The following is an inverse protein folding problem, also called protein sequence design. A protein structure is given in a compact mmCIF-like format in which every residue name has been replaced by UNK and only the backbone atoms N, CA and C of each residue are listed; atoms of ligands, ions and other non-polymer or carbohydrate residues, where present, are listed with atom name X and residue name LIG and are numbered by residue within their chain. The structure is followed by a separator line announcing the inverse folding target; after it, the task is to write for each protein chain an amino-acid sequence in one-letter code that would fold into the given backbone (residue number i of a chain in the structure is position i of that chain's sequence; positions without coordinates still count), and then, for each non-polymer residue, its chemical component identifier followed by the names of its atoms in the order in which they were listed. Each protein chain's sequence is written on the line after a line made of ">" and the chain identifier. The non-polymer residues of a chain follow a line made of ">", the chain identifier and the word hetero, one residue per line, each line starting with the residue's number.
data_IF_985858740703
#
_entry.id   IF_985858740703
#
_cell.length_a   1.000
_cell.length_b   1.000
_cell.length_c   1.000
_cell.angle_alpha   90.00
_cell.angle_beta   90.00
_cell.angle_gamma   90.00
#
_symmetry.space_group_name_H-M   'P 1'
#
loop_
_entity.id
_entity.type
_entity.pdbx_description
1 polymer ?
#
# COMPACT_ATOMS: atom_id res chain seq x y z
N UNK A 1 -10.57 11.95 7.45
CA UNK A 1 -8.80 11.82 7.47
C UNK A 1 -8.87 10.92 6.77
N UNK A 2 -8.24 10.62 5.10
CA UNK A 2 -7.91 9.45 4.71
C UNK A 2 -6.47 8.54 5.00
N UNK A 3 -5.87 7.35 5.46
CA UNK A 3 -4.97 6.82 5.26
C UNK A 3 -4.73 5.78 4.14
N UNK A 4 -3.41 6.25 3.67
CA UNK A 4 -3.05 5.38 2.71
C UNK A 4 -1.91 4.06 3.38
N UNK A 5 -2.58 2.75 3.76
CA UNK A 5 -1.30 1.70 4.27
C UNK A 5 -0.31 1.47 3.45
N UNK A 6 0.66 1.32 3.64
CA UNK A 6 1.78 0.45 2.94
C UNK A 6 1.63 -0.85 3.07
N UNK A 7 2.55 -1.89 2.03
CA UNK A 7 2.77 -3.03 1.89
C UNK A 7 3.26 -3.27 3.40
N UNK A 8 4.34 -3.24 4.32
CA UNK A 8 4.31 -3.60 5.41
C UNK A 8 3.40 -3.55 6.67
N UNK A 9 2.96 -2.40 6.88
CA UNK A 9 1.81 -2.24 7.55
C UNK A 9 0.60 -2.98 7.01
N UNK A 10 0.46 -3.13 5.61
CA UNK A 10 -0.92 -4.47 5.39
C UNK A 10 -0.43 -5.56 5.90
N UNK A 11 1.10 -6.28 6.10
CA UNK A 11 1.38 -7.73 6.40
C UNK A 11 1.17 -7.80 7.62
N UNK A 12 1.87 -6.60 8.94
CA UNK A 12 1.39 -6.98 10.21
C UNK A 12 0.19 -6.69 10.52
N UNK A 13 -0.61 -6.24 9.82
CA UNK A 13 -1.85 -5.90 10.29
C UNK A 13 -2.65 -7.73 9.88
N UNK A 14 -2.25 -7.99 8.93
CA UNK A 14 -2.46 -9.63 8.39
C UNK A 14 -2.49 -10.54 9.18
N UNK A 15 -1.26 -10.62 9.51
CA UNK A 15 -0.28 -11.46 10.54
C UNK A 15 -0.69 -11.32 12.13
N UNK A 16 -1.49 -9.67 12.30
CA UNK A 16 -1.55 -9.48 13.74
C UNK A 16 -0.53 -9.42 14.63
N UNK A 17 0.79 -9.27 13.74
CA UNK A 17 1.90 -9.36 14.16
C UNK A 17 2.40 -7.64 13.80
N UNK A 18 3.21 -6.66 14.85
CA UNK A 18 2.86 -6.76 16.60
C UNK A 18 1.85 -6.35 16.55
N UNK A 19 1.37 -6.69 17.54
CA UNK A 19 0.28 -6.84 18.23
C UNK A 19 -0.21 -5.34 18.39
N UNK A 20 0.51 -4.23 18.60
CA UNK A 20 0.38 -2.88 18.68
C UNK A 20 -0.11 -2.53 17.46
N UNK A 21 0.28 -2.93 16.27
CA UNK A 21 0.40 -2.50 15.14
C UNK A 21 -1.79 -2.74 14.66
N UNK A 22 -1.80 -4.39 14.57
CA UNK A 22 -2.98 -4.55 14.78
C UNK A 22 -4.17 -3.68 15.50
N UNK A 23 -3.55 -3.88 16.87
CA UNK A 23 -4.67 -2.72 17.79
C UNK A 23 -4.74 -1.49 16.95
N UNK A 24 -4.01 -1.05 16.76
CA UNK A 24 -4.02 0.72 15.92
C UNK A 24 -5.22 0.39 15.01
N UNK A 25 -5.02 -0.46 14.14
CA UNK A 25 -5.29 -0.37 12.48
C UNK A 25 -7.32 -0.58 12.95
N UNK A 26 -7.61 -1.29 14.23
CA UNK A 26 -8.49 -1.84 14.62
C UNK A 26 -9.33 -0.37 14.95
N UNK A 27 -8.84 0.60 15.61
CA UNK A 27 -9.22 1.66 15.81
C UNK A 27 -9.43 2.89 14.80
N UNK A 28 -9.36 2.50 13.68
CA UNK A 28 -10.09 3.44 12.31
C UNK A 28 -11.06 2.63 12.00
N UNK A 29 -12.03 3.43 11.46
CA UNK A 29 -13.11 3.53 10.67
C UNK A 29 -13.39 2.96 9.17
N UNK A 30 -14.05 2.08 8.68
CA UNK A 30 -14.16 2.00 7.43
C UNK A 30 -14.27 3.24 6.60
N UNK A 31 -13.64 3.02 5.69
CA UNK A 31 -13.55 4.57 4.89
C UNK A 31 -12.62 5.31 4.99
N UNK A 32 -11.93 5.24 6.45
CA UNK A 32 -10.74 5.82 6.90
C UNK A 32 -9.74 5.53 5.76
N UNK A 33 -9.44 3.93 5.62
CA UNK A 33 -8.25 3.53 5.23
C UNK A 33 -8.66 3.02 3.78
N UNK A 34 -7.19 3.10 3.14
CA UNK A 34 -7.33 3.16 1.70
C UNK A 34 -6.15 2.41 1.35
N UNK A 35 -5.94 1.34 0.32
CA UNK A 35 -4.27 0.82 -0.30
C UNK A 35 -4.60 1.15 -1.83
N UNK A 36 -3.20 1.48 -2.03
CA UNK A 36 -2.88 1.79 -3.40
C UNK A 36 -3.12 0.28 -4.52
N UNK A 37 -3.54 0.51 -5.47
CA UNK A 37 -3.92 -0.87 -6.19
C UNK A 37 -1.93 -1.68 -6.80
N UNK A 38 -1.04 -0.54 -6.36
CA UNK A 38 0.18 -0.99 -6.40
C UNK A 38 0.70 -2.25 -4.79
N UNK A 39 0.36 -1.60 -3.89
CA UNK A 39 0.00 -2.17 -2.90
C UNK A 39 -0.06 -3.33 -2.89
N UNK A 40 -2.00 -3.37 -3.46
CA UNK A 40 -2.43 -4.96 -3.31
C UNK A 40 -1.74 -5.62 -3.94
N UNK A 41 -1.63 -5.18 -5.41
CA UNK A 41 -0.16 -6.24 -6.40
C UNK A 41 0.41 -6.79 -5.73
N UNK A 42 1.17 -6.26 -5.04
CA UNK A 42 2.54 -6.88 -4.59
C UNK A 42 2.30 -7.60 -3.07
N UNK A 43 0.78 -7.72 -3.15
CA UNK A 43 0.39 -8.33 -2.03
C UNK A 43 -0.06 -9.73 -2.61
N UNK A 44 -0.77 -9.31 -3.37
CA UNK A 44 -0.96 -10.45 -4.28
C UNK A 44 -0.34 -11.69 -5.08
N UNK A 45 0.96 -10.84 -5.62
CA UNK A 45 1.94 -11.70 -5.93
C UNK A 45 2.46 -12.57 -4.81
N UNK A 46 3.06 -11.65 -3.66
CA UNK A 46 3.15 -12.55 -2.42
C UNK A 46 2.40 -13.79 -2.16
N UNK A 47 1.83 -13.53 -2.25
CA UNK A 47 0.12 -14.91 -2.40
C UNK A 47 0.49 -15.96 -3.31
N UNK A 48 0.35 -15.65 -4.26
CA UNK A 48 0.59 -16.20 -5.78
C UNK A 48 1.87 -17.10 -5.45
N UNK A 49 2.90 -16.42 -5.20
CA UNK A 49 4.49 -17.15 -4.98
C UNK A 49 4.16 -18.17 -4.05
N UNK A 50 3.68 -17.93 -2.88
CA UNK A 50 3.18 -18.73 -1.48
C UNK A 50 2.60 -20.41 -1.78
N UNK A 51 1.93 -20.21 -2.94
CA UNK A 51 0.52 -21.21 -3.45
C UNK A 51 -0.18 -21.64 -2.44
N UNK A 52 -0.49 -20.74 -1.19
CA UNK A 52 -0.92 -20.93 -0.58
C UNK A 52 -2.43 -20.46 -0.82
N UNK A 53 -3.37 -21.55 -0.62
CA UNK A 53 -4.96 -21.33 -0.56
C UNK A 53 -5.47 -20.24 0.37
N UNK A 54 -4.96 -21.06 1.83
CA UNK A 54 -4.83 -20.24 2.85
C UNK A 54 -4.87 -18.64 3.06
N UNK A 55 -3.34 -17.96 2.37
CA UNK A 55 -3.24 -17.25 2.02
C UNK A 55 -3.47 -16.06 1.56
N UNK A 56 -4.18 -16.87 0.74
CA UNK A 56 -4.97 -15.76 -0.46
C UNK A 56 -6.23 -15.57 0.03
N UNK A 57 -6.99 -16.08 0.85
CA UNK A 57 -8.37 -16.25 1.22
C UNK A 57 -7.92 -14.91 2.22
N UNK A 58 -6.93 -15.40 3.35
CA UNK A 58 -6.50 -14.55 3.98
C UNK A 58 -6.55 -12.61 3.83
N UNK A 59 -5.85 -12.56 2.72
CA UNK A 59 -5.50 -11.78 1.83
C UNK A 59 -6.63 -10.67 1.50
N UNK A 60 -7.64 -11.91 0.36
CA UNK A 60 -9.17 -11.24 0.18
C UNK A 60 -10.22 -10.94 1.34
N UNK A 61 -9.95 -11.37 2.91
CA UNK A 61 -10.36 -10.83 3.27
C UNK A 61 -9.89 -9.65 4.19
N UNK A 62 -8.61 -9.69 3.97
CA UNK A 62 -8.24 -8.31 4.47
C UNK A 62 -8.61 -7.01 3.67
N UNK A 63 -9.01 -7.08 2.51
CA UNK A 63 -8.66 -6.03 1.38
C UNK A 63 -10.67 -5.90 1.27
N UNK A 64 -11.43 -6.22 1.40
CA UNK A 64 -13.11 -6.68 1.17
C UNK A 64 -13.32 -5.36 2.17
N UNK A 65 -13.28 -4.94 3.17
CA UNK A 65 -13.68 -3.55 3.60
C UNK A 65 -12.78 -2.33 3.39
N UNK A 66 -11.20 -2.40 3.10
CA UNK A 66 -10.46 -1.27 2.42
C UNK A 66 -10.93 -0.69 0.64
N UNK A 67 -10.61 0.15 0.52
CA UNK A 67 -11.02 0.96 -0.34
C UNK A 67 -9.51 0.57 -1.02
N UNK A 68 -9.30 -0.04 -2.78
CA UNK A 68 -8.11 0.10 -3.52
C UNK A 68 -8.55 1.17 -4.40
N UNK A 69 -7.67 1.82 -4.30
CA UNK A 69 -7.28 3.17 -5.04
C UNK A 69 -6.63 2.91 -6.41
N UNK A 70 -7.21 3.08 -7.67
CA UNK A 70 -6.41 2.87 -8.57
C UNK A 70 -5.22 3.83 -8.83
N UNK A 71 -4.33 3.14 -9.13
CA UNK A 71 -3.10 4.06 -9.74
C UNK A 71 -2.91 4.88 -11.65
N UNK A 72 -3.42 6.68 -11.12
CA UNK A 72 -4.00 7.27 -12.16
C UNK A 72 -3.19 7.90 -12.60
N UNK A 73 -3.65 9.05 -13.72
CA UNK A 73 -2.42 9.81 -14.60
C UNK A 73 -2.23 10.72 -13.36
N UNK A 74 -2.29 11.15 -12.62
CA UNK A 74 -2.57 12.18 -11.81
C UNK A 74 -0.86 11.69 -10.83
N UNK A 75 -0.73 10.32 -10.44
CA UNK A 75 -0.28 9.31 -10.27
C UNK A 75 1.05 9.28 -10.64
N UNK A 76 1.01 9.31 -12.13
CA UNK A 76 2.11 9.07 -13.14
C UNK A 76 2.69 10.27 -12.92
N UNK A 77 2.59 11.45 -13.09
CA UNK A 77 3.57 13.01 -12.93
C UNK A 77 3.47 12.98 -11.65
N UNK A 78 3.09 12.63 -10.66
CA UNK A 78 4.13 12.66 -9.11
C UNK A 78 4.73 11.94 -9.33
N UNK A 79 4.77 10.73 -10.02
CA UNK A 79 5.91 9.94 -9.75
C UNK A 79 7.24 10.41 -10.55
N UNK A 80 7.02 11.08 -11.81
CA UNK A 80 8.15 11.49 -12.57
C UNK A 80 8.81 12.91 -11.85
N UNK A 81 8.03 13.63 -11.56
CA UNK A 81 9.21 14.15 -10.62
C UNK A 81 9.34 14.13 -9.45
N UNK A 82 9.18 13.05 -8.55
CA UNK A 82 9.57 12.71 -7.32
C UNK A 82 11.17 11.46 -7.84
N UNK A 83 11.00 10.81 -8.89
CA UNK A 83 11.97 10.17 -9.68
C UNK A 83 13.19 11.26 -9.81
N UNK A 84 12.77 12.08 -10.61
CA UNK A 84 13.61 13.07 -11.44
C UNK A 84 14.24 13.84 -9.93
N UNK A 85 13.51 14.34 -9.15
CA UNK A 85 14.37 15.16 -8.02
C UNK A 85 15.36 14.38 -7.01
N UNK A 86 14.74 13.18 -6.63
CA UNK A 86 15.43 12.42 -6.03
C UNK A 86 16.55 11.73 -6.75
N UNK A 87 16.47 11.52 -8.25
CA UNK A 87 17.73 10.97 -9.27
C UNK A 87 19.03 12.24 -9.00
N UNK A 88 18.70 13.48 -9.08
CA UNK A 88 19.05 15.14 -9.08
C UNK A 88 20.06 14.98 -7.99
N UNK A 89 19.33 14.66 -7.05
CA UNK A 89 20.09 14.70 -5.51
C UNK A 89 21.08 13.64 -5.00
N UNK A 90 21.46 12.38 -6.38
CA UNK A 90 21.75 11.12 -5.84
C UNK A 90 21.37 10.20 -5.00
N UNK A 91 19.98 10.18 -4.56
CA UNK A 91 18.67 9.85 -3.53
C UNK A 91 18.92 8.73 -4.38
N UNK A 92 18.31 7.27 -4.08
CA UNK A 92 17.28 6.70 -4.78
C UNK A 92 16.53 5.43 -3.48
N UNK A 93 15.24 5.33 -3.84
CA UNK A 93 14.75 4.27 -3.29
C UNK A 93 13.96 3.47 -4.21
N UNK A 94 13.58 2.47 -3.66
CA UNK A 94 13.20 1.00 -4.50
C UNK A 94 11.56 1.71 -5.30
N UNK A 95 11.44 1.45 -6.85
CA UNK A 95 10.98 1.20 -7.74
C UNK A 95 9.20 1.38 -7.37
N UNK A 96 8.58 0.25 -6.42
CA UNK A 96 7.39 0.28 -6.02
C UNK A 96 7.35 0.98 -4.95
N UNK A 97 8.32 1.16 -3.76
CA UNK A 97 8.22 2.62 -3.21
C UNK A 97 7.93 3.73 -3.55
N UNK A 98 8.58 4.20 -5.12
CA UNK A 98 9.04 5.50 -5.29
C UNK A 98 6.89 5.75 -5.98
N UNK A 99 6.72 4.32 -6.52
CA UNK A 99 5.03 4.95 -6.61
C UNK A 99 4.12 4.86 -5.80
N UNK A 100 4.07 3.75 -4.80
CA UNK A 100 3.50 4.25 -3.79
C UNK A 100 3.09 5.87 -3.00
N UNK A 101 4.79 5.92 -3.05
CA UNK A 101 4.76 7.29 -2.36
C UNK A 101 3.85 8.66 -4.14
N UNK A 102 4.21 8.18 -5.00
CA UNK A 102 3.84 9.19 -6.16
C UNK A 102 2.36 9.65 -6.23
N UNK A 103 1.73 8.24 -5.43
CA UNK A 103 0.12 7.59 -5.50
C UNK A 103 -0.40 8.52 -4.06
N UNK A 104 0.05 8.38 -3.67
CA UNK A 104 0.08 9.08 -1.78
C UNK A 104 0.25 10.34 -2.52
N UNK A 105 0.99 10.82 -2.66
CA UNK A 105 1.11 12.77 -2.85
C UNK A 105 0.05 13.30 -3.85
N UNK A 106 -0.42 12.12 -4.71
CA UNK A 106 -1.74 12.57 -5.84
C UNK A 106 -2.89 12.71 -5.58
N UNK A 107 -2.99 11.86 -4.56
CA UNK A 107 -4.26 11.34 -3.60
C UNK A 107 -4.33 12.61 -2.13
N UNK A 108 -2.82 13.42 -2.24
CA UNK A 108 -3.06 14.06 -0.70
C UNK A 108 -3.24 13.39 0.27
N UNK A 109 -2.80 12.15 0.59
CA UNK A 109 -2.75 11.46 1.76
C UNK A 109 -1.52 11.71 2.48
#
# INVERSE_FOLDING_TARGET
>A
MMYLLDTNICIYVINHKPQQVFERFRQYQLGELAVSSITASELAFGVEKSGSERNKQALKKFLSPLEILPYDEQAIWHYAQLHHDLQSKGQTIGSLDMLIAAHALALDV
#
